data_IF_049804841178
#
_entry.id   IF_049804841178
#
_cell.length_a   1.000
_cell.length_b   1.000
_cell.length_c   1.000
_cell.angle_alpha   90.00
_cell.angle_beta   90.00
_cell.angle_gamma   90.00
#
_symmetry.space_group_name_H-M   'P 1'
#
loop_
_entity.id
_entity.type
_entity.pdbx_description
1 polymer ?
#
# COMPACT_ATOMS: atom_id res chain seq x y z
N UNK A 1 -8.56 -2.14 9.97
CA UNK A 1 -9.52 -1.15 10.54
C UNK A 1 -8.83 0.55 9.49
N UNK A 2 -10.02 1.08 8.82
CA UNK A 2 -9.87 2.13 8.46
C UNK A 2 -10.15 3.14 9.30
N UNK A 3 -9.15 4.23 9.60
CA UNK A 3 -9.69 5.75 10.34
C UNK A 3 -9.09 6.71 9.25
N UNK A 4 -10.01 7.59 9.25
CA UNK A 4 -10.00 8.97 8.62
C UNK A 4 -10.25 10.24 9.66
N UNK A 5 -9.60 10.72 9.99
CA UNK A 5 -9.40 12.35 10.79
C UNK A 5 -9.77 13.31 10.14
N UNK A 6 -10.07 14.07 10.12
CA UNK A 6 -10.63 15.66 10.20
C UNK A 6 -9.25 16.02 10.74
N UNK A 7 -8.37 16.93 10.01
CA UNK A 7 -7.72 17.59 10.53
C UNK A 7 -8.04 19.61 11.49
N UNK A 8 -8.88 19.41 11.08
CA UNK A 8 -9.74 21.21 11.33
C UNK A 8 -11.15 20.88 12.59
N UNK A 9 -11.52 19.55 13.04
CA UNK A 9 -12.41 19.39 14.27
C UNK A 9 -11.90 18.15 14.47
N UNK A 10 -10.96 18.10 13.90
CA UNK A 10 -10.44 16.81 15.10
C UNK A 10 -10.98 15.35 15.19
N UNK A 11 -12.46 15.26 14.60
CA UNK A 11 -13.04 14.28 14.61
C UNK A 11 -12.81 13.03 13.64
N UNK A 12 -12.42 11.52 14.38
CA UNK A 12 -12.24 10.42 13.56
C UNK A 12 -13.46 9.86 13.30
N UNK A 13 -13.49 9.50 12.06
CA UNK A 13 -13.85 8.10 11.35
C UNK A 13 -13.48 6.92 11.63
N UNK A 14 -14.08 5.62 12.06
CA UNK A 14 -12.92 4.24 11.71
C UNK A 14 -14.36 3.60 11.37
N UNK A 15 -14.18 2.70 10.45
CA UNK A 15 -14.76 1.44 9.57
C UNK A 15 -13.63 0.26 10.20
N UNK A 16 -14.15 -0.83 10.97
CA UNK A 16 -13.71 -1.91 10.74
C UNK A 16 -13.94 -3.13 9.20
N UNK A 17 -13.31 -3.78 8.65
CA UNK A 17 -13.61 -4.64 8.10
C UNK A 17 -12.65 -6.16 7.97
N UNK A 18 -13.06 -6.99 7.76
CA UNK A 18 -12.42 -8.23 7.68
C UNK A 18 -11.99 -8.49 6.28
N UNK A 19 -10.58 -8.46 6.11
CA UNK A 19 -9.85 -9.05 5.17
C UNK A 19 -9.25 -10.62 5.12
N UNK A 20 -9.34 -10.90 3.71
CA UNK A 20 -8.54 -12.39 3.88
C UNK A 20 -7.46 -12.73 3.08
N UNK A 21 -6.86 -11.32 2.28
CA UNK A 21 -5.48 -10.91 1.66
C UNK A 21 -5.51 -9.52 1.79
N UNK A 22 -3.99 -8.85 1.54
CA UNK A 22 -3.84 -8.23 1.82
C UNK A 22 -3.06 -7.55 0.25
N UNK A 23 -3.34 -6.84 -0.30
CA UNK A 23 -3.24 -6.53 -1.74
C UNK A 23 -1.95 -5.03 -1.64
N UNK A 24 -0.99 -5.24 -1.98
CA UNK A 24 0.21 -4.22 -1.66
C UNK A 24 1.08 -4.01 -3.03
N UNK A 25 0.83 -2.16 -3.27
CA UNK A 25 1.24 -2.11 -4.52
C UNK A 25 3.08 -2.03 -4.76
N UNK A 26 3.31 -2.62 -5.65
CA UNK A 26 4.38 -2.59 -6.80
C UNK A 26 5.18 -1.70 -6.95
N UNK A 27 5.92 -0.64 -6.30
CA UNK A 27 6.23 0.62 -7.07
C UNK A 27 7.64 0.35 -8.05
N UNK A 28 7.53 0.88 -9.41
CA UNK A 28 9.16 0.50 -10.07
C UNK A 28 9.94 1.74 -9.49
N UNK A 29 11.05 1.49 -9.64
CA UNK A 29 12.28 2.75 -9.64
C UNK A 29 12.57 3.06 -10.75
N UNK A 30 12.34 3.21 -11.86
CA UNK A 30 12.14 3.29 -13.74
C UNK A 30 10.69 4.47 -13.57
N UNK A 31 9.98 5.03 -12.38
CA UNK A 31 9.39 6.10 -13.35
C UNK A 31 9.86 7.73 -13.27
N UNK A 32 11.10 7.87 -13.29
CA UNK A 32 11.05 9.03 -13.40
C UNK A 32 12.39 9.76 -14.76
N UNK A 33 11.79 9.44 -15.68
CA UNK A 33 12.11 10.33 -17.34
C UNK A 33 10.87 10.45 -17.57
N UNK A 34 10.76 11.59 -17.72
CA UNK A 34 10.26 12.85 -19.04
C UNK A 34 8.82 12.79 -19.92
N UNK A 35 8.17 13.82 -19.79
CA UNK A 35 8.12 15.43 -19.62
C UNK A 35 6.73 15.58 -19.05
N UNK A 36 6.82 16.96 -18.73
CA UNK A 36 6.04 18.00 -18.95
C UNK A 36 4.69 17.32 -20.24
N UNK A 37 3.39 17.33 -19.79
CA UNK A 37 1.81 17.71 -20.16
C UNK A 37 0.81 17.70 -19.03
N UNK A 38 0.33 18.84 -18.90
CA UNK A 38 -1.10 19.64 -17.88
C UNK A 38 -2.12 18.59 -17.96
N UNK A 39 -2.36 17.52 -16.71
CA UNK A 39 -3.61 17.13 -16.66
C UNK A 39 -3.65 16.77 -15.27
N UNK A 40 -3.99 17.18 -14.46
CA UNK A 40 -4.20 16.71 -12.55
C UNK A 40 -4.74 15.74 -12.44
N UNK A 41 -3.85 14.22 -12.29
CA UNK A 41 -4.37 13.28 -11.60
C UNK A 41 -3.46 12.80 -10.71
N UNK A 42 -3.90 12.61 -9.23
CA UNK A 42 -3.62 12.12 -7.94
C UNK A 42 -2.48 11.49 -8.48
N UNK A 43 -1.06 12.06 -8.28
CA UNK A 43 0.44 11.81 -7.74
C UNK A 43 0.22 11.40 -6.16
N UNK A 44 -0.03 10.46 -5.26
CA UNK A 44 0.29 10.07 -4.00
C UNK A 44 1.73 10.30 -3.64
N UNK A 45 2.16 11.32 -3.18
CA UNK A 45 3.07 11.94 -3.13
C UNK A 45 3.42 11.65 -1.91
N UNK A 46 3.99 10.25 -1.87
CA UNK A 46 5.16 9.79 -0.74
C UNK A 46 6.02 8.85 -0.81
N UNK A 47 7.49 9.48 -0.19
CA UNK A 47 8.50 8.76 0.15
C UNK A 47 9.47 8.40 -1.13
N UNK A 48 10.06 9.55 -1.79
CA UNK A 48 11.34 9.12 -2.85
C UNK A 48 12.52 8.37 -1.98
N UNK A 49 12.61 7.49 -1.71
CA UNK A 49 13.79 6.66 -1.52
C UNK A 49 14.07 6.53 -2.92
N UNK A 50 15.05 7.53 -2.98
CA UNK A 50 15.80 7.50 -4.01
C UNK A 50 17.18 6.19 -3.91
N UNK A 51 17.04 5.80 -2.66
CA UNK A 51 17.75 4.53 -2.18
C UNK A 51 17.39 3.18 -1.74
N UNK A 52 17.29 2.14 -2.45
CA UNK A 52 16.98 0.70 -1.37
C UNK A 52 16.25 -0.29 -2.46
N UNK A 53 16.66 -1.41 -3.15
CA UNK A 53 15.18 -2.22 -3.40
C UNK A 53 14.17 -2.48 -2.59
N UNK A 54 12.94 -2.68 -3.16
CA UNK A 54 11.58 -2.25 -2.73
C UNK A 54 11.60 -3.97 -1.92
N UNK A 55 11.44 -3.83 -0.76
CA UNK A 55 11.06 -5.19 0.21
C UNK A 55 10.23 -5.13 0.75
N UNK A 56 9.19 -6.36 1.01
CA UNK A 56 8.18 -6.80 1.24
C UNK A 56 7.93 -6.32 2.62
N UNK A 57 8.45 -6.16 3.40
CA UNK A 57 8.40 -5.16 5.22
C UNK A 57 8.06 -3.77 4.75
N UNK A 58 8.73 -3.58 3.49
CA UNK A 58 8.79 -1.59 3.26
C UNK A 58 7.27 -1.49 2.94
N UNK A 59 7.04 -2.38 1.91
CA UNK A 59 5.08 -2.25 1.27
C UNK A 59 4.52 -2.77 1.99
N UNK A 60 4.47 -3.39 3.19
CA UNK A 60 3.10 -3.68 4.00
C UNK A 60 3.44 -1.92 5.14
N UNK A 61 4.53 -2.00 5.54
CA UNK A 61 4.57 -0.43 6.03
C UNK A 61 3.57 0.60 5.68
N UNK A 62 4.05 0.62 4.23
CA UNK A 62 4.09 1.62 3.54
C UNK A 62 1.98 1.53 3.52
N UNK A 63 1.21 0.23 3.24
CA UNK A 63 0.13 0.14 2.93
C UNK A 63 -0.67 0.79 4.49
N UNK A 64 0.10 0.63 5.99
CA UNK A 64 -0.25 0.70 7.01
C UNK A 64 -0.04 2.55 7.07
N UNK A 65 0.96 2.97 6.79
CA UNK A 65 0.94 4.69 6.91
C UNK A 65 0.11 5.66 6.71
N UNK A 66 0.05 6.91 7.49
CA UNK A 66 -0.85 8.02 7.33
C UNK A 66 -0.62 8.54 6.23
N UNK A 67 -1.72 8.19 5.37
CA UNK A 67 -2.01 8.90 4.12
C UNK A 67 -2.56 10.35 4.27
N UNK A 68 -2.08 11.89 3.85
CA UNK A 68 -2.92 13.24 4.28
C UNK A 68 -3.64 13.11 2.98
N UNK A 69 -5.19 13.41 2.80
CA UNK A 69 -6.16 14.32 1.85
C UNK A 69 -5.60 15.49 1.98
N UNK A 70 -4.97 15.55 0.93
CA UNK A 70 -5.16 17.32 0.49
C UNK A 70 -5.18 17.56 -1.05
N UNK A 71 -5.52 19.18 -1.25
CA UNK A 71 -5.65 19.48 -2.40
C UNK A 71 -7.11 19.27 -3.26
N UNK A 72 -6.96 18.26 -4.48
CA UNK A 72 -8.41 17.59 -5.30
C UNK A 72 -8.92 16.54 -4.53
N UNK A 73 -7.90 16.06 -3.39
CA UNK A 73 -8.46 14.55 -2.71
C UNK A 73 -8.91 15.09 -1.25
N UNK A 74 -9.32 16.20 -0.93
CA UNK A 74 -9.50 16.66 0.26
C UNK A 74 -10.81 15.79 0.93
N UNK A 75 -11.08 15.45 2.38
CA UNK A 75 -12.07 14.87 2.70
C UNK A 75 -13.30 15.72 2.73
N UNK A 76 -14.83 15.19 2.27
CA UNK A 76 -15.78 15.65 2.83
C UNK A 76 -16.41 15.80 4.41
N UNK A 77 -16.02 16.71 5.25
CA UNK A 77 -16.40 16.39 6.87
C UNK A 77 -17.77 16.46 6.97
N UNK A 78 -18.47 15.55 7.62
CA UNK A 78 -20.19 15.88 7.92
C UNK A 78 -20.44 16.62 9.30
N UNK A 79 -19.00 16.70 9.85
CA UNK A 79 -19.00 17.85 11.34
C UNK A 79 -18.75 19.35 10.31
N UNK A 80 -17.80 19.61 9.75
CA UNK A 80 -17.73 20.90 9.26
C UNK A 80 -18.47 20.89 8.15
N UNK A 81 -19.22 20.32 7.53
CA UNK A 81 -20.22 20.33 6.14
C UNK A 81 -18.97 21.35 5.29
N UNK A 82 -18.12 20.63 4.95
CA UNK A 82 -17.09 21.11 3.42
C UNK A 82 -15.95 19.95 3.75
N UNK A 83 -15.26 20.46 2.42
CA UNK A 83 -13.94 19.26 2.20
C UNK A 83 -12.92 20.27 2.91
N UNK A 84 -12.24 19.36 3.57
CA UNK A 84 -11.15 19.83 4.76
C UNK A 84 -9.90 18.44 4.53
N UNK A 85 -9.00 18.95 5.35
CA UNK A 85 -7.09 18.29 4.89
C UNK A 85 -7.92 17.12 5.88
N UNK A 86 -7.53 15.81 5.92
CA UNK A 86 -7.42 14.74 6.98
C UNK A 86 -6.81 13.76 6.43
N UNK A 87 -6.28 12.85 7.91
CA UNK A 87 -5.42 12.03 7.87
C UNK A 87 -5.94 10.80 7.77
N UNK A 88 -5.71 9.77 6.56
CA UNK A 88 -6.30 8.37 6.41
C UNK A 88 -5.53 7.44 6.50
N UNK A 89 -5.51 6.35 7.39
CA UNK A 89 -4.66 5.56 7.85
C UNK A 89 -5.39 3.77 8.17
N UNK A 90 -4.60 2.73 7.70
CA UNK A 90 -5.38 1.61 7.60
C UNK A 90 -4.56 0.57 8.81
N UNK A 91 -4.79 0.18 9.60
CA UNK A 91 -4.42 -0.87 10.70
C UNK A 91 -5.04 -2.31 10.79
N UNK A 92 -3.59 -2.32 11.42
CA UNK A 92 -4.36 -4.16 11.67
C UNK A 92 -4.74 -4.45 12.95
N UNK A 93 -5.79 -5.18 13.87
CA UNK A 93 -6.47 -5.02 14.82
C UNK A 93 -6.34 -6.53 15.31
N UNK A 94 -5.96 -7.45 14.66
CA UNK A 94 -6.26 -8.44 14.66
C UNK A 94 -5.46 -9.43 13.78
N UNK A 95 -4.40 -10.25 13.45
CA UNK A 95 -3.47 -10.72 12.77
C UNK A 95 -4.62 -12.26 12.27
N UNK A 96 -4.19 -13.06 11.40
CA UNK A 96 -5.00 -14.56 11.48
C UNK A 96 -3.89 -15.13 11.27
N UNK A 97 -4.11 -16.31 11.43
CA UNK A 97 -2.79 -17.81 11.70
C UNK A 97 -2.16 -17.46 10.35
N UNK A 98 -2.67 -17.26 9.14
CA UNK A 98 -2.13 -17.56 7.85
C UNK A 98 -2.62 -16.25 7.30
N UNK A 99 -1.11 -15.28 6.77
CA UNK A 99 -1.50 -14.32 6.06
C UNK A 99 -1.12 -14.61 4.75
N UNK A 100 -1.96 -14.22 3.93
CA UNK A 100 -1.68 -14.12 2.31
C UNK A 100 -1.55 -12.59 1.74
N UNK A 101 0.05 -12.32 1.24
CA UNK A 101 -0.42 -11.09 0.76
C UNK A 101 0.06 -11.02 -0.70
N UNK A 102 -0.93 -10.42 -1.38
CA UNK A 102 -0.63 -10.24 -3.20
C UNK A 102 0.09 -9.22 -3.13
N UNK A 103 1.30 -8.99 -4.31
CA UNK A 103 1.50 -8.82 -5.06
C UNK A 103 1.45 -7.58 -6.07
N UNK A 104 0.49 -6.62 -6.01
CA UNK A 104 0.35 -5.96 -7.19
C UNK A 104 1.38 -5.58 -7.68
N UNK A 105 1.96 -6.47 -8.85
CA UNK A 105 2.82 -6.17 -10.25
C UNK A 105 1.91 -5.98 -11.19
N UNK A 106 1.10 -5.21 -11.35
CA UNK A 106 0.29 -4.67 -12.62
C UNK A 106 0.63 -2.70 -12.89
N UNK A 107 1.01 -2.15 -13.60
CA UNK A 107 0.35 -0.64 -13.60
C UNK A 107 -0.09 -0.45 -14.95
N UNK A 108 -1.15 0.46 -14.72
CA UNK A 108 -1.93 1.17 -16.12
C UNK A 108 -0.69 1.71 -16.73
N UNK A 109 -0.62 1.87 -17.51
CA UNK A 109 0.03 2.38 -19.42
C UNK A 109 -0.37 3.40 -20.04
N UNK A 110 -0.29 4.88 -19.57
CA UNK A 110 -1.10 5.92 -20.59
C UNK A 110 -0.64 5.84 -21.70
N UNK A 111 0.93 5.75 -21.56
CA UNK A 111 1.46 5.52 -23.78
C UNK A 111 1.13 4.51 -24.17
N UNK A 112 -0.11 3.36 -24.03
CA UNK A 112 -0.70 2.43 -24.25
C UNK A 112 -2.23 2.70 -24.46
N UNK A 113 -3.14 3.81 -24.76
CA UNK A 113 -4.20 4.63 -24.91
C UNK A 113 -5.15 3.59 -23.94
N UNK A 114 -4.33 3.80 -22.25
CA UNK A 114 -5.14 2.75 -20.87
C UNK A 114 -4.35 1.14 -20.97
N UNK A 115 -3.30 0.88 -21.88
CA UNK A 115 -3.34 -0.49 -21.79
C UNK A 115 -2.86 -1.00 -20.18
N UNK A 116 -2.20 -2.16 -20.02
CA UNK A 116 -1.37 -2.76 -18.60
C UNK A 116 -0.55 -3.30 -18.84
N UNK A 117 0.67 -2.85 -17.97
CA UNK A 117 2.12 -3.68 -18.29
C UNK A 117 2.42 -4.33 -16.94
N UNK A 118 2.80 -5.45 -16.73
CA UNK A 118 3.36 -6.40 -15.74
C UNK A 118 4.53 -5.89 -15.40
N UNK A 119 4.70 -5.44 -13.89
CA UNK A 119 5.91 -5.34 -12.87
C UNK A 119 6.49 -6.63 -12.80
N UNK A 120 8.45 -5.83 -13.61
CA UNK A 120 9.15 -7.17 -13.63
C UNK A 120 10.40 -6.83 -12.42
N UNK A 121 10.19 -5.71 -11.69
CA UNK A 121 11.31 -5.40 -10.56
C UNK A 121 11.10 -6.07 -9.71
N UNK A 122 12.37 -6.34 -9.14
CA UNK A 122 12.67 -7.15 -8.14
C UNK A 122 11.95 -6.55 -6.55
N UNK A 123 11.18 -7.50 -5.97
CA UNK A 123 11.07 -7.18 -4.59
C UNK A 123 11.27 -7.88 -3.44
N UNK A 124 12.19 -8.23 -2.34
CA UNK A 124 12.56 -8.53 -1.56
C UNK A 124 11.94 -8.95 -0.91
N UNK A 125 11.76 -10.70 -0.49
CA UNK A 125 10.98 -10.74 0.99
C UNK A 125 12.04 -11.50 1.60
N UNK A 126 11.64 -10.94 3.00
CA UNK A 126 12.01 -11.16 3.84
C UNK A 126 12.02 -12.80 4.68
N UNK A 127 12.46 -13.84 5.14
CA UNK A 127 12.12 -15.16 5.35
C UNK A 127 11.12 -14.87 6.86
N UNK A 128 11.16 -13.67 8.13
CA UNK A 128 10.30 -13.31 8.90
C UNK A 128 9.82 -12.08 8.55
N UNK A 129 8.61 -11.47 8.49
CA UNK A 129 8.16 -9.96 8.48
C UNK A 129 8.42 -9.42 9.96
N UNK A 130 8.39 -7.87 10.22
CA UNK A 130 8.49 -7.34 11.44
C UNK A 130 6.89 -7.84 12.38
N UNK A 131 6.66 -7.41 13.34
CA UNK A 131 5.29 -7.47 13.80
C UNK A 131 4.49 -6.16 13.19
N UNK A 132 3.58 -6.42 12.89
CA UNK A 132 2.47 -5.98 12.51
C UNK A 132 1.41 -5.35 12.81
N UNK A 133 0.91 -5.85 14.06
CA UNK A 133 -0.14 -5.43 15.02
C UNK A 133 -0.24 -4.01 15.13
N UNK A 134 -1.20 -3.36 15.31
CA UNK A 134 -1.55 -2.08 15.76
C UNK A 134 -0.90 -1.92 16.83
N UNK A 135 -0.56 -0.25 16.93
CA UNK A 135 0.10 -0.11 18.37
C UNK A 135 0.80 -1.11 19.33
N UNK A 136 1.35 -2.55 18.44
CA UNK A 136 2.15 -3.48 19.47
C UNK A 136 3.92 -2.37 19.97
N UNK A 137 3.87 -2.66 21.46
CA UNK A 137 5.19 -1.51 21.81
C UNK A 137 6.30 -1.90 20.81
N UNK A 138 7.31 -1.23 20.78
CA UNK A 138 8.53 -1.27 20.21
C UNK A 138 9.10 -2.93 20.03
N UNK A 139 8.92 -2.87 21.23
CA UNK A 139 9.72 -4.34 21.36
C UNK A 139 8.51 -5.88 21.38
N UNK A 140 7.93 -5.87 20.34
CA UNK A 140 6.96 -6.88 20.01
C UNK A 140 7.49 -8.59 20.68
N UNK A 141 7.26 -8.64 21.99
CA UNK A 141 7.32 -10.04 22.75
C UNK A 141 6.55 -11.24 22.18
N UNK A 142 5.21 -10.82 22.33
CA UNK A 142 4.22 -11.65 21.86
C UNK A 142 4.89 -12.67 20.43
N UNK A 143 4.74 -13.94 19.41
CA UNK A 143 4.98 -14.61 18.60
C UNK A 143 4.11 -14.59 17.89
N UNK A 144 2.65 -14.45 17.97
CA UNK A 144 1.58 -14.04 17.85
C UNK A 144 1.40 -13.16 16.58
N UNK A 145 2.03 -11.97 16.46
CA UNK A 145 2.23 -11.26 15.81
C UNK A 145 3.15 -11.59 14.62
N UNK A 146 3.82 -11.91 14.64
CA UNK A 146 4.97 -12.16 14.07
C UNK A 146 4.67 -13.64 12.91
N UNK A 147 5.30 -13.09 11.52
CA UNK A 147 4.95 -14.08 10.77
C UNK A 147 6.66 -14.56 9.55
N UNK A 148 6.69 -16.08 9.94
CA UNK A 148 7.55 -16.95 8.74
C UNK A 148 7.05 -17.20 7.39
N UNK A 149 7.68 -16.86 6.37
CA UNK A 149 7.22 -17.07 4.90
C UNK A 149 6.95 -18.04 4.86
N UNK A 150 6.25 -19.21 4.53
CA UNK A 150 6.38 -20.73 4.26
C UNK A 150 5.99 -20.94 2.44
N UNK A 151 5.28 -20.08 2.13
CA UNK A 151 5.02 -20.66 0.57
C UNK A 151 5.23 -19.45 -0.38
N UNK A 152 5.43 -19.36 -1.64
CA UNK A 152 5.43 -18.20 -2.28
C UNK A 152 4.93 -18.68 -3.67
N UNK A 153 4.26 -17.88 -4.53
CA UNK A 153 3.80 -18.19 -5.95
C UNK A 153 4.14 -16.96 -6.93
N UNK A 154 4.42 -17.72 -7.49
CA UNK A 154 5.12 -17.05 -8.45
C UNK A 154 4.66 -16.76 -10.39
N UNK A 155 4.41 -15.90 -10.92
CA UNK A 155 3.98 -15.99 -12.27
C UNK A 155 5.22 -15.77 -13.09
N UNK A 156 5.39 -17.11 -13.65
CA UNK A 156 6.32 -16.90 -15.03
C UNK A 156 5.95 -15.91 -16.62
N UNK A 157 6.27 -15.10 -17.01
CA UNK A 157 5.96 -14.41 -18.67
C UNK A 157 5.77 -13.02 -18.22
N UNK A 158 5.88 -12.41 -18.99
CA UNK A 158 6.31 -10.87 -19.63
C UNK A 158 4.69 -10.10 -19.47
N UNK A 159 3.70 -10.99 -20.20
CA UNK A 159 1.93 -10.29 -20.01
C UNK A 159 1.89 -10.61 -18.96
N UNK A 160 0.33 -9.60 -18.81
CA UNK A 160 -0.68 -9.79 -17.88
C UNK A 160 -1.99 -10.92 -18.42
N UNK A 161 -1.75 -11.18 -19.54
CA UNK A 161 -2.85 -12.37 -20.10
C UNK A 161 -3.03 -13.41 -20.42
N UNK A 162 -1.31 -14.15 -19.85
CA UNK A 162 -0.78 -15.46 -20.01
C UNK A 162 0.97 -15.74 -19.55
N UNK A 163 0.85 -16.30 -19.13
CA UNK A 163 2.25 -16.85 -18.15
C UNK A 163 1.61 -18.66 -17.86
N UNK A 164 3.15 -18.74 -16.51
CA UNK A 164 2.74 -20.21 -16.04
C UNK A 164 2.82 -19.83 -14.64
N UNK A 165 2.33 -20.52 -13.26
CA UNK A 165 2.19 -20.32 -12.01
C UNK A 165 2.62 -21.38 -11.37
N UNK A 166 3.80 -21.12 -10.36
CA UNK A 166 4.84 -22.45 -9.67
C UNK A 166 4.76 -21.72 -8.57
#
# INVERSE_FOLDING_TARGET
>A
MHQTKCLECEVARQRQEVFRDISVPVRSLHSEETNSDDDSDDDDGRIQDKSGSSCLSKLIQAFSSVERLIHGNKYFCEHCLHYVEAERSCHYLALPAVLTIHLKRFRANRRLFGGVSKLVDKVAIPQNLPCLQYQCRKQCSDSSHKYSLFAIVTHSGTSILHGHYQ
#
